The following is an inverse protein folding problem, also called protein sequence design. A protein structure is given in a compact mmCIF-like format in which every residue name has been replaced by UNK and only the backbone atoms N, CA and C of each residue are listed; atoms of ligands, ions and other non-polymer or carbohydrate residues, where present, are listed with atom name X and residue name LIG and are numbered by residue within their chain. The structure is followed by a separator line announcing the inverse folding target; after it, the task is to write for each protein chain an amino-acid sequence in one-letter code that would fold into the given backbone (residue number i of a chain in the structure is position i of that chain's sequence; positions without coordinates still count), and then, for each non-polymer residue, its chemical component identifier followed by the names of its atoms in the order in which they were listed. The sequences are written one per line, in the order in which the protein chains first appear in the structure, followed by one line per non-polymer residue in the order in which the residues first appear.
data_IF_526137708101
#
_entry.id   IF_526137708101
#
_cell.length_a   1.000
_cell.length_b   1.000
_cell.length_c   1.000
_cell.angle_alpha   90.00
_cell.angle_beta   90.00
_cell.angle_gamma   90.00
#
_symmetry.space_group_name_H-M   'P 1'
#
loop_
_entity.id
_entity.type
_entity.pdbx_description
1 polymer ?
#
# COMPACT_ATOMS: atom_id res chain seq x y z
N UNK A 1 -7.98 -13.94 13.70
CA UNK A 1 -7.75 -13.46 12.27
C UNK A 1 -6.74 -12.60 12.09
N UNK A 2 -5.13 -12.56 10.85
CA UNK A 2 -4.25 -11.86 11.51
C UNK A 2 -3.93 -12.08 10.07
N UNK A 3 -4.10 -10.26 9.57
CA UNK A 3 -4.45 -10.01 8.13
C UNK A 3 -2.79 -8.97 7.92
N UNK A 4 -1.36 -9.84 7.36
CA UNK A 4 -0.69 -9.07 7.25
C UNK A 4 0.35 -9.94 6.07
N UNK A 5 0.52 -8.96 5.15
CA UNK A 5 0.94 -9.22 3.57
C UNK A 5 2.02 -8.50 3.60
N UNK A 6 3.67 -8.96 2.49
CA UNK A 6 4.42 -7.58 2.04
C UNK A 6 3.93 -6.99 0.57
N UNK A 7 4.53 -6.34 0.36
CA UNK A 7 4.26 -5.79 -1.24
C UNK A 7 5.23 -5.34 -1.71
N UNK A 8 5.60 -5.73 -3.14
CA UNK A 8 7.14 -5.81 -3.80
C UNK A 8 6.39 -5.38 -5.23
N UNK A 9 7.48 -4.26 -5.82
CA UNK A 9 7.08 -4.30 -7.28
C UNK A 9 7.38 -5.40 -8.08
N UNK A 10 6.39 -5.24 -9.02
CA UNK A 10 6.77 -6.86 -9.91
C UNK A 10 7.64 -6.16 -10.93
N UNK A 11 8.37 -7.38 -11.37
CA UNK A 11 9.55 -6.88 -11.85
C UNK A 11 8.91 -7.26 -13.42
N UNK A 12 9.94 -6.33 -14.83
CA UNK A 12 9.12 -5.65 -15.55
C UNK A 12 8.90 -7.11 -16.76
N UNK A 13 9.68 -8.07 -16.28
CA UNK A 13 9.39 -9.84 -17.19
C UNK A 13 8.30 -10.65 -16.56
N UNK A 14 7.68 -10.03 -15.31
CA UNK A 14 6.20 -10.52 -14.93
C UNK A 14 5.18 -9.39 -15.24
N UNK A 15 5.72 -8.60 -15.25
CA UNK A 15 4.45 -7.14 -15.75
C UNK A 15 3.63 -7.52 -17.10
N UNK A 16 2.25 -7.14 -16.71
CA UNK A 16 1.31 -7.57 -17.86
C UNK A 16 1.91 -6.25 -18.73
N UNK A 17 1.16 -6.60 -19.91
CA UNK A 17 1.16 -5.14 -21.21
C UNK A 17 0.62 -3.90 -21.30
N UNK A 18 0.15 -4.12 -20.09
CA UNK A 18 -1.51 -2.80 -19.76
C UNK A 18 -0.58 -2.09 -17.99
N UNK A 19 0.09 -2.70 -17.73
CA UNK A 19 1.16 -3.03 -16.31
C UNK A 19 1.78 -1.54 -16.05
N UNK A 20 2.02 -0.70 -15.25
CA UNK A 20 2.76 0.30 -15.13
C UNK A 20 3.85 -0.24 -14.77
N UNK A 21 5.04 -0.04 -15.58
CA UNK A 21 6.77 0.28 -15.18
C UNK A 21 6.97 0.92 -13.69
N UNK A 22 7.58 -0.18 -12.80
CA UNK A 22 8.13 0.74 -11.87
C UNK A 22 6.66 0.67 -10.53
N UNK A 23 5.70 0.72 -10.80
CA UNK A 23 4.49 1.34 -10.16
C UNK A 23 3.89 0.27 -10.02
N UNK A 24 3.45 -1.13 -10.38
CA UNK A 24 2.44 -1.93 -9.94
C UNK A 24 3.43 -3.04 -9.21
N UNK A 25 2.62 -3.44 -8.46
CA UNK A 25 2.63 -4.34 -7.21
C UNK A 25 2.30 -5.59 -7.01
N UNK A 26 2.94 -6.54 -6.71
CA UNK A 26 2.34 -8.05 -6.15
C UNK A 26 0.66 -7.89 -5.69
N UNK A 27 0.36 -6.79 -4.34
CA UNK A 27 -0.21 -7.07 -3.32
C UNK A 27 -0.40 -5.87 -3.38
N UNK A 28 -1.65 -4.93 -3.48
CA UNK A 28 -2.03 -3.71 -3.21
C UNK A 28 -2.69 -3.78 -2.30
N UNK A 29 -2.93 -2.67 -1.66
CA UNK A 29 -3.81 -2.44 0.03
C UNK A 29 -4.83 -1.94 -0.30
N UNK A 30 -5.80 -2.66 -0.29
CA UNK A 30 -7.29 -2.46 -0.66
C UNK A 30 -8.01 -2.07 0.50
N UNK A 31 -8.76 -1.14 0.37
CA UNK A 31 -9.42 0.19 1.25
C UNK A 31 -10.67 0.14 1.01
N UNK A 32 -11.75 0.81 1.78
CA UNK A 32 -13.07 0.92 1.25
C UNK A 32 -12.80 2.47 0.93
N UNK A 33 -13.29 3.06 -0.28
CA UNK A 33 -13.84 4.30 -0.26
C UNK A 33 -14.86 4.79 0.43
N UNK A 34 -15.21 6.11 0.71
CA UNK A 34 -15.95 7.34 1.06
C UNK A 34 -16.15 6.94 2.84
N UNK A 35 -14.84 6.57 3.31
CA UNK A 35 -14.72 5.79 4.90
C UNK A 35 -13.14 6.89 5.08
N UNK A 36 -13.45 7.19 5.94
CA UNK A 36 -12.07 8.01 6.58
C UNK A 36 -10.72 7.11 7.05
N UNK A 37 -10.15 6.65 6.21
CA UNK A 37 -8.51 5.98 7.04
C UNK A 37 -8.03 6.13 8.05
N UNK A 38 -7.45 5.74 8.27
CA UNK A 38 -5.94 5.87 9.55
C UNK A 38 -5.08 4.82 9.62
N UNK A 39 -3.60 5.69 8.47
CA UNK A 39 -2.39 5.17 8.58
C UNK A 39 -1.80 5.44 9.81
N UNK A 40 -0.93 4.14 10.09
CA UNK A 40 0.03 4.33 11.06
C UNK A 40 1.27 3.54 10.73
N UNK A 41 2.10 4.63 10.09
CA UNK A 41 3.83 4.16 9.37
C UNK A 41 4.89 4.63 10.32
N UNK A 42 5.97 3.43 9.96
CA UNK A 42 7.37 3.09 10.89
C UNK A 42 7.92 2.27 9.94
N UNK A 43 9.20 1.84 10.42
CA UNK A 43 10.29 1.61 9.48
C UNK A 43 11.01 0.45 10.27
N UNK A 44 11.60 -0.48 10.01
CA UNK A 44 12.17 -1.77 10.85
C UNK A 44 13.61 -1.69 10.67
N UNK A 45 13.81 -0.70 9.88
CA UNK A 45 15.52 -0.51 9.12
C UNK A 45 15.92 1.21 9.19
N UNK A 46 15.52 1.32 7.93
CA UNK A 46 16.48 2.96 7.57
C UNK A 46 14.81 4.25 7.48
N UNK A 47 15.19 5.50 7.55
CA UNK A 47 13.74 5.86 7.08
C UNK A 47 13.45 5.62 5.81
N UNK A 48 12.22 5.30 5.57
CA UNK A 48 11.29 6.03 4.43
C UNK A 48 9.92 6.82 4.30
N UNK A 49 9.60 7.30 3.46
CA UNK A 49 8.82 8.00 3.24
C UNK A 49 7.39 7.31 2.59
N UNK A 50 5.98 7.27 3.03
CA UNK A 50 5.17 6.73 2.24
C UNK A 50 4.36 7.61 1.99
N UNK A 51 3.71 7.79 0.84
CA UNK A 51 3.85 8.96 -0.47
C UNK A 51 2.26 8.28 -1.18
N UNK A 52 1.05 9.15 -0.71
CA UNK A 52 0.04 9.01 -2.31
C UNK A 52 -0.29 10.16 -2.59
N UNK A 53 0.38 10.76 -3.95
CA UNK A 53 0.37 12.60 -4.61
C UNK A 53 -0.98 12.41 -4.20
N UNK A 54 -1.66 11.83 -5.02
CA UNK A 54 -3.57 11.81 -5.59
C UNK A 54 -4.46 11.70 -4.02
N UNK A 55 -3.95 11.45 -2.82
CA UNK A 55 -4.46 11.41 -1.90
C UNK A 55 -3.88 12.82 -0.88
N UNK A 56 -2.87 13.23 -1.63
CA UNK A 56 -2.14 14.46 -0.45
C UNK A 56 -1.56 14.40 0.56
N UNK A 57 -1.13 12.83 0.95
CA UNK A 57 -0.37 12.04 1.72
C UNK A 57 1.07 11.66 1.45
N UNK A 58 1.72 12.23 2.45
CA UNK A 58 3.53 11.82 2.57
C UNK A 58 3.58 11.96 3.99
N UNK A 59 4.45 10.78 4.64
CA UNK A 59 4.43 10.69 6.03
C UNK A 59 6.04 9.71 5.98
N UNK A 60 6.92 10.19 6.37
CA UNK A 60 8.08 9.70 6.90
C UNK A 60 7.74 8.28 7.96
N UNK A 61 8.20 7.21 7.65
CA UNK A 61 8.38 6.04 8.22
C UNK A 61 9.80 6.38 8.96
N UNK A 62 9.84 6.18 10.38
CA UNK A 62 11.44 6.29 11.28
C UNK A 62 11.03 4.74 11.64
N UNK A 63 12.51 4.49 12.06
CA UNK A 63 12.59 3.68 13.07
C UNK A 63 12.56 3.94 14.63
N UNK A 64 11.46 3.67 15.75
CA UNK A 64 11.11 3.88 16.85
C UNK A 64 10.14 4.69 16.84
N UNK A 65 9.37 5.23 15.81
CA UNK A 65 8.39 6.13 15.84
C UNK A 65 7.50 5.43 14.70
N UNK A 66 6.02 5.85 15.66
CA UNK A 66 5.16 5.66 14.97
C UNK A 66 4.26 6.68 14.81
N UNK A 67 4.19 7.27 13.42
CA UNK A 67 3.74 8.40 12.66
C UNK A 67 2.38 8.18 12.11
N UNK A 68 1.07 8.90 12.43
CA UNK A 68 0.12 8.60 11.79
C UNK A 68 -0.38 9.85 11.22
N UNK A 69 -1.33 9.61 10.16
CA UNK A 69 -2.24 10.57 9.17
C UNK A 69 -3.65 9.83 8.89
N UNK A 70 -4.67 10.79 8.46
CA UNK A 70 -5.56 10.04 7.97
C UNK A 70 -5.68 10.85 6.78
N UNK A 71 -6.77 9.78 5.75
CA UNK A 71 -7.34 10.16 4.61
C UNK A 71 -8.47 10.06 3.66
N UNK A 72 -9.29 10.05 2.85
CA UNK A 72 -9.73 9.86 2.81
C UNK A 72 -10.62 9.94 1.29
N UNK A 73 -11.22 8.38 0.58
CA UNK A 73 -11.23 8.70 -1.28
C UNK A 73 -12.46 8.67 -1.44
N UNK A 74 -12.70 9.41 -2.19
CA UNK A 74 -13.97 9.72 -2.69
C UNK A 74 -14.52 8.99 -3.97
N UNK A 75 -13.64 8.05 -4.72
CA UNK A 75 -14.19 7.32 -5.96
C UNK A 75 -13.00 5.95 -5.65
N UNK A 76 -14.00 5.19 -6.33
CA UNK A 76 -13.14 3.52 -6.58
C UNK A 76 -11.79 3.53 -7.69
N UNK A 77 -11.06 2.76 -7.19
CA UNK A 77 -10.01 3.21 -8.87
C UNK A 77 -8.70 2.63 -7.65
N UNK A 78 -7.33 2.76 -8.72
CA UNK A 78 -6.13 2.86 -7.92
C UNK A 78 -5.42 3.90 -7.54
N UNK A 79 -4.34 4.08 -6.88
CA UNK A 79 -3.82 5.05 -6.64
C UNK A 79 -2.44 4.72 -6.32
N UNK A 80 -1.47 5.62 -7.06
CA UNK A 80 -0.18 5.06 -6.80
C UNK A 80 0.63 5.93 -5.91
N UNK A 81 1.76 5.38 -5.64
CA UNK A 81 2.77 6.30 -4.85
C UNK A 81 4.45 5.62 -4.67
N UNK A 82 5.32 6.24 -4.29
CA UNK A 82 6.66 5.79 -4.68
C UNK A 82 7.29 6.38 -3.21
N UNK A 83 8.15 5.77 -2.61
CA UNK A 83 9.03 6.28 -1.54
C UNK A 83 9.59 7.22 -1.64
N UNK A 84 9.53 7.97 -1.26
CA UNK A 84 9.51 9.83 -0.98
C UNK A 84 10.83 9.94 0.01
N UNK A 85 11.69 9.03 0.47
CA UNK A 85 12.88 9.73 1.51
C UNK A 85 14.18 8.36 0.63
N UNK A 86 15.42 9.10 0.76
CA UNK A 86 16.64 7.96 0.20
C UNK A 86 16.96 6.71 1.26
N UNK A 87 16.22 5.86 0.84
CA UNK A 87 16.47 4.31 1.15
C UNK A 87 17.40 3.36 1.12
N UNK A 88 18.54 3.80 0.21
CA UNK A 88 19.33 2.55 -0.91
C UNK A 88 19.49 2.50 -1.82
N UNK A 89 19.78 1.10 -2.59
CA UNK A 89 19.73 0.99 -3.20
C UNK A 89 18.56 0.77 -4.33
N UNK A 90 17.78 0.05 -3.70
CA UNK A 90 16.42 0.35 -4.22
C UNK A 90 15.11 0.85 -3.95
N UNK A 91 15.71 2.32 -3.69
CA UNK A 91 15.01 3.76 -3.32
C UNK A 91 14.03 3.71 -4.19
N UNK A 92 14.48 3.71 -5.70
CA UNK A 92 13.36 3.85 -6.64
C UNK A 92 12.30 2.22 -7.09
N UNK A 93 12.51 1.62 -6.23
CA UNK A 93 12.00 0.31 -6.94
C UNK A 93 11.04 -0.86 -5.37
N UNK A 94 10.30 0.62 -5.10
CA UNK A 94 9.44 -0.09 -3.43
C UNK A 94 7.99 0.88 -3.44
N UNK A 95 7.30 1.08 -5.14
CA UNK A 95 6.23 1.51 -4.65
C UNK A 95 5.06 1.59 -4.03
N UNK A 96 3.96 2.07 -4.17
CA UNK A 96 2.43 1.42 -3.04
C UNK A 96 1.86 1.70 -3.72
N UNK A 97 0.47 0.43 -4.15
CA UNK A 97 -0.50 0.78 -4.44
C UNK A 97 -1.89 0.40 -3.59
N UNK A 98 -2.12 1.67 -4.02
CA UNK A 98 -4.12 0.92 -3.10
C UNK A 98 -5.16 0.96 -3.98
N UNK A 99 -6.02 -0.24 -3.81
CA UNK A 99 -7.26 -0.29 -4.48
C UNK A 99 -8.29 0.29 -3.40
N UNK A 100 -8.62 1.17 -3.77
CA UNK A 100 -10.19 2.14 -3.54
C UNK A 100 -10.96 0.92 -4.17
N UNK A 101 -11.82 0.30 -2.88
CA UNK A 101 -13.26 -0.42 -3.47
C UNK A 101 -14.45 -0.05 -2.38
N UNK A 102 -15.75 -0.51 -2.92
CA UNK A 102 -16.78 -0.70 -2.09
C UNK A 102 -17.27 -0.90 -0.99
N UNK A 103 -17.41 -0.67 0.27
CA UNK A 103 -17.04 -1.52 1.33
C UNK A 103 -17.26 -2.96 1.29
N UNK A 104 -18.86 -3.19 0.89
CA UNK A 104 -18.86 -4.74 0.48
C UNK A 104 -17.87 -5.67 0.24
N UNK A 105 -17.16 -5.21 -1.06
CA UNK A 105 -16.28 -5.53 -1.51
C UNK A 105 -14.77 -5.72 -0.62
N UNK A 106 -14.68 -4.71 -0.12
CA UNK A 106 -13.75 -4.85 1.21
C UNK A 106 -13.67 -5.73 2.16
N UNK A 107 -14.84 -5.98 2.86
CA UNK A 107 -15.55 -7.00 3.29
C UNK A 107 -15.50 -8.30 3.44
N UNK A 108 -15.48 -8.43 1.99
CA UNK A 108 -15.29 -9.81 1.24
C UNK A 108 -14.06 -10.16 1.08
N UNK A 109 -13.22 -8.96 0.46
CA UNK A 109 -11.69 -9.38 0.71
C UNK A 109 -11.02 -9.43 2.10
N UNK A 110 -11.41 -8.98 3.05
CA UNK A 110 -10.60 -9.54 4.85
C UNK A 110 -11.43 -10.73 4.76
N UNK A 111 -11.96 -11.34 4.52
CA UNK A 111 -12.85 -12.74 4.85
C UNK A 111 -12.16 -13.64 4.41
N UNK A 112 -12.33 -13.63 2.88
CA UNK A 112 -11.41 -14.22 1.94
C UNK A 112 -9.42 -14.52 2.21
N UNK A 113 -8.75 -13.14 2.80
CA UNK A 113 -7.57 -13.94 3.05
C UNK A 113 -7.66 -14.03 4.44
N UNK A 114 -8.27 -13.87 5.63
CA UNK A 114 -8.64 -14.27 6.75
C UNK A 114 -8.55 -16.13 6.45
N UNK A 115 -9.31 -16.35 5.36
CA UNK A 115 -9.52 -17.49 5.61
C UNK A 115 -8.05 -18.74 5.14
N UNK A 116 -7.72 -17.99 3.92
CA UNK A 116 -6.63 -18.53 3.95
C UNK A 116 -5.37 -18.27 4.73
N UNK A 117 -5.55 -17.33 5.45
CA UNK A 117 -4.47 -17.58 6.89
C UNK A 117 -4.30 -18.34 7.83
N UNK A 118 -5.50 -19.33 7.41
CA UNK A 118 -5.69 -20.22 8.69
C UNK A 118 -4.68 -21.79 7.99
N UNK A 119 -4.38 -21.96 6.88
CA UNK A 119 -3.18 -22.71 6.32
C UNK A 119 -2.50 -23.08 6.19
N UNK A 120 -1.50 -21.66 7.01
CA UNK A 120 -0.22 -21.90 7.92
C UNK A 120 0.10 -21.92 9.13
#
# INVERSE_FOLDING_TARGET
KKLEFDSYMIPINELDISGFRLLDVDNRIVLPFNTQIRVLVTAMDVIHSWTIPALGVKIDATPGRLNQSNFFMNRSGLFYGQCSEICGANHSFMPIVIESTPSNSFINWINQISENSLDD
#
